data_IF_330645186903
#
_entry.id   IF_330645186903
#
_cell.length_a   1.000
_cell.length_b   1.000
_cell.length_c   1.000
_cell.angle_alpha   90.00
_cell.angle_beta   90.00
_cell.angle_gamma   90.00
#
_symmetry.space_group_name_H-M   'P 1'
#
loop_
_entity.id
_entity.type
_entity.pdbx_description
1 polymer ?
#
# COMPACT_ATOMS: atom_id res chain seq x y z
N UNK A 1 -4.87 17.82 -0.76
CA UNK A 1 -5.06 16.37 -0.39
C UNK A 1 -3.62 15.91 -0.64
N UNK A 2 -2.59 15.13 -0.05
CA UNK A 2 -1.65 13.98 -0.51
C UNK A 2 -2.27 13.27 -0.99
N UNK A 3 -1.14 12.79 -1.96
CA UNK A 3 -1.57 11.89 -2.85
C UNK A 3 -1.73 10.09 -1.96
N UNK A 4 -2.67 9.63 -2.27
CA UNK A 4 -2.74 8.79 -2.01
C UNK A 4 -1.79 7.41 -2.59
N UNK A 5 -1.18 6.19 -2.03
CA UNK A 5 -0.50 5.23 -2.34
C UNK A 5 -0.76 4.54 -3.48
N UNK A 6 -0.57 4.35 -4.64
CA UNK A 6 -0.59 3.50 -5.77
C UNK A 6 -0.02 2.13 -6.09
N UNK A 7 -0.24 1.01 -6.65
CA UNK A 7 0.63 -0.14 -7.06
C UNK A 7 1.68 -0.13 -7.49
N UNK A 8 1.87 1.54 -8.31
CA UNK A 8 3.02 1.95 -9.22
C UNK A 8 3.94 2.59 -8.07
N UNK A 9 3.81 2.60 -7.12
CA UNK A 9 4.77 3.20 -6.27
C UNK A 9 5.37 2.08 -5.66
N UNK A 10 5.30 1.06 -5.38
CA UNK A 10 6.00 -0.15 -5.66
C UNK A 10 6.33 -0.83 -6.56
N UNK A 11 8.13 -0.87 -7.12
CA UNK A 11 8.57 -0.73 -8.29
C UNK A 11 8.97 -2.39 -7.91
N UNK A 12 10.17 -2.50 -6.79
CA UNK A 12 10.77 -3.65 -6.68
C UNK A 12 10.51 -4.53 -5.54
N UNK A 13 10.64 -5.82 -5.24
CA UNK A 13 10.14 -6.41 -4.21
C UNK A 13 10.76 -5.91 -2.79
N UNK A 14 11.94 -5.54 -2.59
CA UNK A 14 12.34 -4.53 -1.75
C UNK A 14 11.89 -3.32 -1.04
N UNK A 15 11.09 -2.68 -1.82
CA UNK A 15 9.98 -1.89 -1.38
C UNK A 15 9.08 -2.47 -0.50
N UNK A 16 8.49 -3.67 -0.74
CA UNK A 16 7.78 -4.43 0.37
C UNK A 16 8.07 -4.17 1.86
N UNK A 17 9.44 -4.29 1.94
CA UNK A 17 9.98 -4.04 2.87
C UNK A 17 9.81 -2.79 4.28
N UNK A 18 9.61 -1.61 3.31
CA UNK A 18 8.95 -0.34 3.74
C UNK A 18 7.62 0.12 3.25
N UNK A 19 6.83 -0.69 3.23
CA UNK A 19 5.64 -0.43 2.83
C UNK A 19 4.48 0.25 4.15
N UNK A 20 5.28 -0.21 5.38
CA UNK A 20 4.75 1.50 6.17
C UNK A 20 5.08 3.06 6.04
N UNK A 21 6.05 3.44 4.90
CA UNK A 21 6.58 4.27 5.15
C UNK A 21 5.92 4.50 3.64
N UNK A 22 5.40 3.80 2.88
CA UNK A 22 5.08 4.28 1.33
C UNK A 22 3.38 4.33 1.08
N UNK A 23 2.50 3.62 1.93
CA UNK A 23 1.35 3.37 2.42
C UNK A 23 1.03 4.69 3.42
N UNK A 24 0.77 5.95 2.44
CA UNK A 24 -0.30 6.99 2.93
C UNK A 24 -1.61 6.85 2.34
N UNK A 25 -2.44 7.31 3.19
CA UNK A 25 -3.96 7.60 3.16
C UNK A 25 -3.94 9.37 2.31
N UNK A 26 -4.84 9.22 1.32
CA UNK A 26 -4.91 10.95 0.61
C UNK A 26 -6.09 11.68 1.92
N UNK A 27 -6.79 11.35 2.80
CA UNK A 27 -7.73 12.08 4.01
C UNK A 27 -7.07 11.02 5.32
N UNK A 28 -5.86 11.28 5.44
CA UNK A 28 -5.34 10.74 6.64
C UNK A 28 -5.44 11.92 7.62
N UNK A 29 -5.44 13.33 7.26
CA UNK A 29 -6.05 14.38 8.67
C UNK A 29 -7.09 14.38 8.63
N UNK A 30 -8.00 13.74 7.59
CA UNK A 30 -9.44 14.14 7.89
C UNK A 30 -10.75 12.78 8.53
N UNK A 31 -9.50 11.82 9.00
CA UNK A 31 -9.57 9.95 9.61
C UNK A 31 -9.46 9.81 10.71
N UNK A 32 -10.39 9.67 11.57
CA UNK A 32 -10.06 9.01 12.60
C UNK A 32 -9.19 7.51 12.44
N UNK A 33 -8.18 7.37 13.82
CA UNK A 33 -7.26 7.12 13.69
C UNK A 33 -8.05 5.74 13.87
N UNK A 34 -8.90 4.59 13.96
CA UNK A 34 -8.93 3.64 13.81
C UNK A 34 -9.82 2.96 12.58
N UNK A 35 -9.92 4.08 12.06
CA UNK A 35 -10.41 3.97 10.10
C UNK A 35 -9.62 3.98 9.47
N UNK A 36 -8.43 4.90 9.85
CA UNK A 36 -7.28 5.38 8.85
C UNK A 36 -6.24 3.94 8.81
N UNK A 37 -5.86 2.99 10.71
CA UNK A 37 -5.24 2.29 10.36
C UNK A 37 -5.97 0.92 9.45
N UNK A 38 -7.41 0.67 9.69
CA UNK A 38 -7.95 -0.42 8.68
C UNK A 38 -7.59 0.26 7.19
N UNK A 39 -7.69 1.24 6.69
CA UNK A 39 -7.29 1.72 5.47
C UNK A 39 -5.85 1.83 4.85
N UNK A 40 -5.05 1.60 5.88
CA UNK A 40 -3.53 1.35 5.66
C UNK A 40 -3.06 -0.35 5.19
N UNK A 41 -4.36 -1.22 6.02
CA UNK A 41 -3.42 -2.61 6.14
C UNK A 41 -4.53 -3.20 4.85
N UNK A 42 -5.74 -2.19 4.27
CA UNK A 42 -5.80 -2.58 3.11
C UNK A 42 -5.48 -2.63 2.12
N UNK A 43 -4.69 -0.77 2.55
CA UNK A 43 -3.45 -1.08 1.37
C UNK A 43 -2.20 -1.89 0.92
N UNK A 44 -1.90 -2.57 2.17
CA UNK A 44 -0.39 -3.13 2.37
C UNK A 44 -0.98 -4.10 1.93
N UNK A 45 -2.10 -4.83 2.39
CA UNK A 45 -2.58 -6.35 1.34
C UNK A 45 -2.35 -5.91 0.20
N UNK A 46 -3.47 -4.89 -0.23
CA UNK A 46 -3.51 -4.93 -2.30
C UNK A 46 -2.31 -4.54 -2.58
N UNK A 47 -1.15 -4.15 -2.02
CA UNK A 47 -0.02 -4.03 -2.60
C UNK A 47 0.91 -5.31 -2.75
N UNK A 48 0.99 -5.86 -1.07
CA UNK A 48 1.41 -7.48 -1.51
C UNK A 48 0.88 -8.24 -2.46
N UNK A 49 -0.46 -8.16 -2.37
CA UNK A 49 -1.12 -9.10 -3.47
C UNK A 49 -0.66 -8.82 -4.63
N UNK A 50 -1.15 -7.67 -5.39
CA UNK A 50 -0.68 -6.95 -6.25
C UNK A 50 1.27 -7.57 -7.00
N UNK A 51 1.82 -7.29 -5.85
CA UNK A 51 3.17 -7.99 -6.29
C UNK A 51 3.51 -9.66 -6.33
N UNK A 52 2.92 -10.28 -5.94
CA UNK A 52 2.85 -11.63 -6.20
C UNK A 52 1.97 -12.24 -7.09
N UNK A 53 0.92 -12.01 -7.56
CA UNK A 53 1.06 -11.71 -8.96
C UNK A 53 1.25 -11.25 -9.92
N UNK A 54 2.33 -10.28 -9.96
CA UNK A 54 3.26 -9.80 -10.96
C UNK A 54 4.62 -10.80 -11.19
N UNK A 55 4.95 -11.60 -9.93
CA UNK A 55 5.93 -12.30 -9.80
C UNK A 55 6.17 -13.85 -9.82
N UNK A 56 4.34 -13.93 -9.81
CA UNK A 56 3.60 -15.85 -9.95
C UNK A 56 4.57 -16.08 -11.29
N UNK A 57 5.48 -17.20 -11.41
CA UNK A 57 6.06 -17.53 -12.67
C UNK A 57 5.29 -18.45 -13.45
N UNK A 58 4.13 -18.61 -13.37
CA UNK A 58 2.71 -19.44 -13.93
C UNK A 58 2.26 -18.94 -14.97
N UNK A 59 2.01 -17.77 -14.82
CA UNK A 59 1.63 -17.06 -16.07
C UNK A 59 2.58 -16.82 -17.33
#
# INVERSE_FOLDING_TARGET
MPKRTSINDVRELSDLNDLNLIVTDKRVDKRASAKRERRNRHYVKILIKSQVQQNDPED
#
